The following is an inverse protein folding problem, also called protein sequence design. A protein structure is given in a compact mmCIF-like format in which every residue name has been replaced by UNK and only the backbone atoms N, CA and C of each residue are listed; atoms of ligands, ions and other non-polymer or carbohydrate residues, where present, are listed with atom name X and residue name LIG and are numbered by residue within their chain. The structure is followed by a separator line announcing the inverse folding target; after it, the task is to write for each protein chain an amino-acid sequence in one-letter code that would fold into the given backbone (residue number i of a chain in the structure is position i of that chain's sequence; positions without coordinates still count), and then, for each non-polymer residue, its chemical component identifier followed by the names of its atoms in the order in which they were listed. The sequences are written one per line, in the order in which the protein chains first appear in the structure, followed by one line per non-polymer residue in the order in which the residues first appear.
data_IF_773481632167
#
_entry.id   IF_773481632167
#
_cell.length_a   1.000
_cell.length_b   1.000
_cell.length_c   1.000
_cell.angle_alpha   90.00
_cell.angle_beta   90.00
_cell.angle_gamma   90.00
#
_symmetry.space_group_name_H-M   'P 1'
#
loop_
_entity.id
_entity.type
_entity.pdbx_description
1 polymer ?
#
# COMPACT_ATOMS: atom_id res chain seq x y z
N UNK A 1 12.40 14.70 -3.41
CA UNK A 1 12.76 13.41 -2.80
C UNK A 1 13.23 13.61 -1.08
N UNK A 2 11.50 13.52 -0.74
CA UNK A 2 11.18 13.58 0.32
C UNK A 2 10.35 11.81 0.80
N UNK A 3 10.88 10.97 1.76
CA UNK A 3 10.39 10.08 1.44
C UNK A 3 8.88 9.83 2.28
N UNK A 4 7.74 9.23 1.48
CA UNK A 4 6.46 9.59 1.94
C UNK A 4 6.36 7.51 2.35
N UNK A 5 5.11 7.68 3.41
CA UNK A 5 4.32 6.27 4.01
C UNK A 5 3.86 5.81 3.50
N UNK A 6 3.52 4.49 2.78
CA UNK A 6 2.43 3.89 2.36
C UNK A 6 1.71 3.21 3.43
N UNK A 7 0.63 3.54 3.77
CA UNK A 7 0.07 2.87 5.39
C UNK A 7 -1.47 2.23 5.00
N UNK A 8 -1.61 1.23 5.58
CA UNK A 8 -2.76 0.29 5.29
C UNK A 8 -3.92 1.44 4.72
N UNK A 9 -4.67 1.57 4.24
CA UNK A 9 -5.81 2.32 3.96
C UNK A 9 -7.05 1.67 5.03
N UNK A 10 -8.33 2.58 5.51
CA UNK A 10 -9.39 1.80 5.66
C UNK A 10 -10.37 2.09 5.02
N UNK A 11 -10.84 0.68 4.53
CA UNK A 11 -12.27 0.66 3.47
C UNK A 11 -13.32 0.93 3.84
N UNK A 12 -13.32 1.18 5.09
CA UNK A 12 -14.61 1.15 6.01
C UNK A 12 -14.90 1.49 7.23
N UNK A 13 -16.05 1.94 7.77
CA UNK A 13 -15.97 2.55 9.59
C UNK A 13 -15.60 1.70 10.25
N UNK A 14 -15.59 0.58 9.86
CA UNK A 14 -15.65 -0.78 11.15
C UNK A 14 -14.62 -1.57 10.43
N UNK A 15 -13.45 -1.02 9.47
CA UNK A 15 -12.10 -1.65 9.34
C UNK A 15 -11.55 -1.51 10.25
N UNK A 16 -10.48 -2.19 10.30
CA UNK A 16 -9.06 -2.33 12.01
C UNK A 16 -8.16 -3.08 11.72
N UNK A 17 -8.65 -3.75 10.10
CA UNK A 17 -7.09 -4.71 9.66
C UNK A 17 -7.36 -5.06 8.51
N UNK A 18 -6.66 -5.55 7.58
CA UNK A 18 -6.62 -5.69 6.60
C UNK A 18 -4.97 -6.94 5.91
N UNK A 19 -5.59 -7.53 5.40
CA UNK A 19 -4.33 -8.66 4.56
C UNK A 19 -3.89 -8.55 3.22
N UNK A 20 -3.07 -8.19 2.86
CA UNK A 20 -2.16 -7.92 2.00
C UNK A 20 -1.80 -9.50 0.85
N UNK A 21 -2.72 -9.31 0.00
CA UNK A 21 -2.97 -10.02 -1.11
C UNK A 21 -1.95 -10.32 -2.26
N UNK A 22 -1.18 -9.09 -2.90
CA UNK A 22 -0.61 -8.68 -3.65
C UNK A 22 0.16 -7.81 -4.01
N UNK A 23 1.75 -7.64 -4.26
CA UNK A 23 1.92 -6.36 -4.72
C UNK A 23 1.98 -6.28 -6.16
N UNK A 24 1.18 -5.41 -6.74
CA UNK A 24 1.56 -4.49 -8.01
C UNK A 24 2.77 -4.36 -8.36
N UNK A 25 3.59 -3.61 -7.74
CA UNK A 25 4.62 -2.54 -7.69
C UNK A 25 5.88 -3.88 -7.69
N UNK A 26 7.37 -3.59 -7.83
CA UNK A 26 8.41 -3.89 -7.45
C UNK A 26 9.26 -2.59 -6.65
N UNK A 27 9.95 -2.76 -6.06
CA UNK A 27 11.36 -2.15 -5.50
C UNK A 27 12.19 -1.53 -6.17
N UNK A 28 12.12 -0.51 -7.05
CA UNK A 28 13.01 0.72 -7.75
C UNK A 28 11.86 0.81 -8.85
N UNK A 29 10.26 0.49 -9.15
CA UNK A 29 9.65 0.66 -9.80
C UNK A 29 8.93 2.36 -9.75
N UNK A 30 8.67 2.84 -10.97
CA UNK A 30 8.03 4.28 -10.89
C UNK A 30 6.61 4.07 -10.66
N UNK A 31 5.90 5.11 -9.95
CA UNK A 31 4.49 4.84 -10.20
C UNK A 31 3.63 6.55 -9.43
N UNK A 32 2.85 6.73 -10.23
CA UNK A 32 1.79 7.82 -10.45
C UNK A 32 0.81 7.89 -9.10
N UNK A 33 0.58 9.34 -8.65
CA UNK A 33 -0.66 9.19 -8.20
C UNK A 33 -2.06 8.75 -8.84
N UNK A 34 -2.84 8.17 -8.07
CA UNK A 34 -4.08 6.99 -8.79
C UNK A 34 -3.63 5.80 -9.62
N UNK A 35 -2.02 5.62 -9.64
CA UNK A 35 -1.63 4.07 -9.99
C UNK A 35 -1.69 3.25 -8.78
N UNK A 36 -2.55 1.73 -9.12
CA UNK A 36 -2.11 0.64 -8.26
C UNK A 36 -1.13 0.31 -7.65
N UNK A 37 -1.10 -0.20 -6.69
CA UNK A 37 0.63 -0.42 -5.44
C UNK A 37 0.54 -1.84 -5.00
N UNK A 38 -0.54 -1.68 -4.43
CA UNK A 38 -0.99 -3.34 -4.09
C UNK A 38 -2.19 -3.56 -3.68
N UNK A 39 -2.54 -4.95 -3.88
CA UNK A 39 -3.68 -5.31 -3.42
C UNK A 39 -4.06 -5.75 -2.12
N UNK A 40 -5.44 -5.66 -1.10
CA UNK A 40 -5.69 -5.99 0.10
C UNK A 40 -6.72 -6.71 0.11
N UNK A 41 -6.98 -7.00 1.29
CA UNK A 41 -8.65 -8.11 1.75
C UNK A 41 -8.98 -7.38 2.57
N UNK A 42 -10.34 -7.19 3.27
CA UNK A 42 -10.45 -6.86 4.36
C UNK A 42 -12.31 -7.46 4.53
N UNK A 43 -12.56 -8.05 5.95
CA UNK A 43 -13.75 -8.47 6.02
C UNK A 43 -14.69 -9.48 4.60
N UNK A 44 -13.83 -9.75 3.78
CA UNK A 44 -14.63 -10.60 2.47
C UNK A 44 -14.65 -9.49 1.50
N UNK A 45 -13.85 -8.31 1.45
CA UNK A 45 -14.30 -7.39 0.19
C UNK A 45 -12.35 -7.42 -0.26
N UNK A 46 -11.40 -7.75 -1.42
CA UNK A 46 -10.76 -6.83 -2.15
C UNK A 46 -10.63 -5.58 -2.81
N UNK A 47 -9.80 -4.96 -2.33
CA UNK A 47 -9.51 -3.78 -2.88
C UNK A 47 -8.14 -3.53 -3.49
N UNK A 48 -8.04 -2.86 -4.15
CA UNK A 48 -6.51 -2.71 -4.66
C UNK A 48 -5.99 -1.05 -3.43
N UNK A 49 -5.08 -0.99 -3.65
CA UNK A 49 -4.18 0.38 -3.18
C UNK A 49 -3.67 1.25 -3.81
N UNK A 50 -4.11 2.54 -4.26
CA UNK A 50 -3.82 3.13 -5.54
C UNK A 50 -2.45 4.15 -4.42
N UNK A 51 -1.41 4.33 -5.25
CA UNK A 51 -0.67 5.33 -4.68
C UNK A 51 -1.35 7.10 -5.09
N UNK A 52 -0.87 7.99 -3.62
CA UNK A 52 -1.22 8.98 -3.38
C UNK A 52 -0.21 9.87 -3.53
N UNK A 53 0.70 9.25 -4.09
CA UNK A 53 1.94 10.34 -4.73
C UNK A 53 2.60 9.83 -5.88
N UNK A 54 3.10 10.67 -6.39
CA UNK A 54 4.16 10.06 -7.65
C UNK A 54 5.75 9.96 -7.17
N UNK A 55 5.80 8.83 -7.46
CA UNK A 55 7.43 8.34 -7.35
C UNK A 55 8.11 7.50 -7.43
N UNK A 56 9.07 6.71 -7.13
CA UNK A 56 10.30 5.70 -7.25
C UNK A 56 9.78 4.85 -5.48
N UNK A 57 9.10 3.78 -5.63
CA UNK A 57 9.00 2.81 -4.65
C UNK A 57 10.29 2.10 -4.20
N UNK A 58 10.90 2.56 -2.78
CA UNK A 58 11.71 2.52 -2.47
C UNK A 58 12.19 1.78 -1.77
N UNK A 59 11.36 0.90 -0.65
CA UNK A 59 11.33 -0.13 0.35
C UNK A 59 9.85 -0.78 0.15
N UNK A 60 9.43 -1.83 0.59
CA UNK A 60 8.63 -2.37 0.63
C UNK A 60 8.55 -3.22 2.25
N UNK A 61 8.04 -2.83 3.12
CA UNK A 61 8.06 -3.12 4.41
C UNK A 61 6.85 -4.82 5.13
N UNK A 62 5.56 -4.62 4.18
CA UNK A 62 4.98 -5.54 4.27
C UNK A 62 4.88 -6.79 3.48
N UNK A 63 4.76 -8.36 3.80
CA UNK A 63 4.50 -9.56 3.49
C UNK A 63 3.70 -9.55 2.94
N UNK A 64 3.57 -10.51 1.69
CA UNK A 64 2.09 -11.18 0.84
C UNK A 64 1.74 -12.05 2.08
N UNK A 65 0.40 -11.80 2.52
CA UNK A 65 -0.34 -13.12 2.76
C UNK A 65 0.11 -12.59 4.68
N UNK A 66 0.22 -11.46 5.19
CA UNK A 66 0.53 -10.85 6.35
C UNK A 66 -0.90 -10.10 6.63
N UNK A 67 -1.45 -9.51 7.56
CA UNK A 67 -2.29 -8.88 8.48
C UNK A 67 -2.17 -7.66 8.55
N UNK A 68 -2.13 -6.42 8.44
CA UNK A 68 -1.88 -5.31 9.09
C UNK A 68 -3.09 -4.54 9.41
N UNK A 69 -3.08 -3.87 10.76
CA UNK A 69 -4.34 -3.03 11.30
C UNK A 69 -3.70 -1.45 9.92
N UNK A 70 -5.21 -0.85 10.60
CA UNK A 70 -5.18 0.43 9.35
C UNK A 70 -4.43 0.86 10.02
N UNK A 71 -3.57 2.11 9.20
CA UNK A 71 -3.20 3.23 9.13
C UNK A 71 -1.05 2.75 9.85
N UNK A 72 -0.98 0.97 9.68
CA UNK A 72 0.63 0.25 9.49
C UNK A 72 1.05 1.05 7.73
N UNK A 73 2.83 0.75 8.42
CA UNK A 73 3.42 1.38 6.76
C UNK A 73 3.54 0.09 6.17
N UNK A 74 3.34 0.21 5.31
CA UNK A 74 3.19 -1.02 4.07
C UNK A 74 4.86 -0.71 3.06
N UNK A 75 4.60 0.10 2.85
CA UNK A 75 5.93 0.49 1.66
C UNK A 75 6.39 2.32 2.03
N UNK A 76 7.20 2.36 1.56
CA UNK A 76 8.05 3.65 0.94
C UNK A 76 8.34 3.73 -0.19
N UNK A 77 7.15 5.33 -0.69
CA UNK A 77 7.76 5.89 -2.04
C UNK A 77 8.98 7.05 -2.12
N UNK A 78 9.90 7.31 -2.58
CA UNK A 78 10.47 8.76 -2.82
C UNK A 78 9.60 9.54 -3.60
N UNK A 79 9.09 10.04 -3.29
CA UNK A 79 8.51 11.38 -4.29
C UNK A 79 9.42 12.64 -4.95
N UNK A 80 9.52 12.43 -5.99
CA UNK A 80 9.96 13.52 -6.62
C UNK A 80 10.03 15.01 -6.55
#
# INVERSE_FOLDING_TARGET
MSRQEINMPRMGAAMKEGELLNWIIKVGDHVDKGEGICEIQAEKMAAEIESIYSGTLVEIVAEVGETYEVGSVLAYIEED
#
